data_IF_000705630168
#
_entry.id   IF_000705630168
#
_cell.length_a   1.000
_cell.length_b   1.000
_cell.length_c   1.000
_cell.angle_alpha   90.00
_cell.angle_beta   90.00
_cell.angle_gamma   90.00
#
_symmetry.space_group_name_H-M   'P 1'
#
loop_
_entity.id
_entity.type
_entity.pdbx_description
1 polymer ?
#
# COMPACT_ATOMS: atom_id res chain seq x y z
N UNK A 1 9.67 23.70 2.36
CA UNK A 1 8.43 23.81 2.40
C UNK A 1 7.75 22.16 2.75
N UNK A 2 7.13 22.58 3.84
CA UNK A 2 6.56 20.93 3.93
C UNK A 2 4.87 21.00 3.17
N UNK A 3 4.81 20.17 2.66
CA UNK A 3 3.94 19.67 2.00
C UNK A 3 2.48 19.75 2.71
N UNK A 4 1.49 20.47 1.97
CA UNK A 4 -0.23 20.95 2.02
C UNK A 4 -0.46 19.36 1.70
N UNK A 5 -1.61 18.70 2.44
CA UNK A 5 -2.49 17.81 2.01
C UNK A 5 -4.33 18.22 2.14
N UNK A 6 -4.76 17.51 0.43
CA UNK A 6 -5.91 18.05 1.10
C UNK A 6 -6.51 15.89 0.73
N UNK A 7 -7.81 15.82 1.98
CA UNK A 7 -8.43 14.25 1.97
C UNK A 7 -10.00 15.04 1.44
N UNK A 8 -10.18 14.65 0.35
CA UNK A 8 -12.02 14.44 -0.23
C UNK A 8 -12.45 13.30 -0.06
N UNK A 9 -13.46 13.01 0.78
CA UNK A 9 -13.94 11.67 1.09
C UNK A 9 -13.78 11.16 2.41
N UNK A 10 -14.52 10.95 3.67
CA UNK A 10 -13.35 10.83 4.79
C UNK A 10 -14.35 9.01 5.26
N UNK A 11 -14.56 8.47 3.93
CA UNK A 11 -14.77 6.86 4.34
C UNK A 11 -13.77 6.40 4.63
N UNK A 12 -13.74 4.93 5.08
CA UNK A 12 -12.25 3.93 6.03
C UNK A 12 -11.16 4.22 5.02
N UNK A 13 -10.88 5.02 3.71
CA UNK A 13 -10.04 5.11 3.11
C UNK A 13 -9.40 6.29 3.04
N UNK A 14 -9.91 7.33 3.21
CA UNK A 14 -9.60 8.37 2.99
C UNK A 14 -9.36 8.88 4.95
N UNK A 15 -10.42 8.68 5.56
CA UNK A 15 -10.07 8.81 7.35
C UNK A 15 -8.41 7.96 7.29
N UNK A 16 -8.45 6.76 7.29
CA UNK A 16 -6.76 6.21 7.45
C UNK A 16 -5.81 6.98 6.47
N UNK A 17 -6.15 7.59 5.41
CA UNK A 17 -4.79 8.29 4.36
C UNK A 17 -4.77 9.78 5.36
N UNK A 18 -5.98 10.54 5.74
CA UNK A 18 -6.26 11.55 6.47
C UNK A 18 -5.33 11.63 8.22
N UNK A 19 -6.03 10.86 8.72
CA UNK A 19 -4.98 10.17 10.17
C UNK A 19 -3.30 9.57 9.92
N UNK A 20 -3.00 8.89 9.29
CA UNK A 20 -1.63 8.93 8.77
C UNK A 20 -0.96 10.28 8.21
N UNK A 21 -1.22 10.61 7.59
CA UNK A 21 -0.71 12.19 6.99
C UNK A 21 -0.63 12.89 8.35
N UNK A 22 -1.31 13.07 9.10
CA UNK A 22 -1.33 13.82 10.74
C UNK A 22 -0.46 13.53 11.36
N UNK A 23 -0.84 12.21 11.74
CA UNK A 23 0.79 11.95 12.71
C UNK A 23 1.78 11.88 12.21
N UNK A 24 2.42 11.72 10.93
CA UNK A 24 3.78 11.74 10.77
C UNK A 24 3.92 13.63 10.32
N UNK A 25 3.04 14.37 11.14
CA UNK A 25 3.22 15.78 11.43
C UNK A 25 3.22 16.89 10.01
N UNK A 26 2.23 15.94 8.92
CA UNK A 26 1.81 16.86 7.91
C UNK A 26 0.26 17.43 7.83
N UNK A 27 0.68 19.00 7.15
CA UNK A 27 -0.62 19.80 7.67
C UNK A 27 -1.54 19.18 6.78
N UNK A 28 -2.81 18.85 6.94
CA UNK A 28 -4.02 18.12 6.47
C UNK A 28 -5.51 18.71 6.07
N UNK A 29 -5.86 19.18 4.81
CA UNK A 29 -7.23 19.13 4.70
C UNK A 29 -8.19 18.36 4.80
N UNK A 30 -9.08 17.84 5.54
CA UNK A 30 -9.95 16.87 5.86
C UNK A 30 -11.12 17.09 5.28
N UNK A 31 -11.98 16.73 4.02
CA UNK A 31 -13.27 17.06 3.35
C UNK A 31 -14.18 16.55 3.22
N UNK A 32 -15.45 15.99 4.16
CA UNK A 32 -16.72 15.37 3.64
C UNK A 32 -17.64 16.47 3.48
N UNK A 33 -19.11 15.35 3.01
CA UNK A 33 -20.46 15.85 3.04
C UNK A 33 -21.00 16.02 4.18
N UNK A 34 -20.94 14.06 4.72
CA UNK A 34 -21.23 14.09 6.32
C UNK A 34 -20.94 14.68 7.06
N UNK A 35 -21.27 15.80 7.86
CA UNK A 35 -21.08 15.89 9.15
C UNK A 35 -19.92 15.46 10.26
N UNK A 36 -20.81 14.27 10.49
CA UNK A 36 -20.72 12.76 11.54
C UNK A 36 -19.20 12.27 10.99
N UNK A 37 -18.69 12.04 10.15
CA UNK A 37 -17.35 11.72 9.25
C UNK A 37 -16.22 13.36 9.74
N UNK A 38 -16.75 14.23 9.34
CA UNK A 38 -16.35 15.76 9.82
C UNK A 38 -15.66 15.60 11.37
N UNK A 39 -16.73 15.24 11.84
CA UNK A 39 -16.48 15.65 13.44
C UNK A 39 -15.34 14.28 13.98
N UNK A 40 -15.68 13.14 13.75
CA UNK A 40 -14.80 11.88 14.01
C UNK A 40 -13.51 12.53 13.81
N UNK A 41 -13.04 13.06 12.43
CA UNK A 41 -11.87 13.01 12.04
C UNK A 41 -10.97 14.89 12.52
N UNK A 42 -11.97 15.36 13.31
CA UNK A 42 -11.49 16.90 13.32
C UNK A 42 -10.35 17.15 14.43
N UNK A 43 -10.35 16.17 15.36
CA UNK A 43 -8.75 15.99 16.43
C UNK A 43 -8.05 15.64 15.85
N UNK A 44 -7.55 15.06 14.75
CA UNK A 44 -6.46 14.23 14.15
C UNK A 44 -5.86 15.02 13.10
N UNK A 45 -6.65 16.11 12.43
CA UNK A 45 -5.79 16.92 11.55
C UNK A 45 -5.89 18.16 11.49
N UNK A 46 -5.22 18.72 10.73
CA UNK A 46 -5.31 20.61 10.84
C UNK A 46 -6.47 20.99 10.48
N UNK A 47 -7.28 20.83 9.43
CA UNK A 47 -8.38 21.89 9.08
C UNK A 47 -9.15 20.27 8.98
N UNK A 48 -10.95 20.62 9.63
CA UNK A 48 -11.58 19.69 9.07
C UNK A 48 -12.83 20.65 8.79
N UNK A 49 -13.31 19.54 7.64
CA UNK A 49 -14.62 20.87 6.68
C UNK A 49 -15.77 19.85 6.34
N UNK A 50 -16.54 20.54 6.64
CA UNK A 50 -17.99 19.97 5.87
C UNK A 50 -18.15 20.63 4.65
N UNK A 51 -18.31 19.85 3.32
CA UNK A 51 -18.39 20.63 2.28
C UNK A 51 -19.23 19.61 1.06
N UNK A 52 -19.66 19.67 0.10
CA UNK A 52 -20.15 19.20 -1.16
C UNK A 52 -19.19 19.74 -2.17
N UNK A 53 -18.42 18.76 -2.23
CA UNK A 53 -16.90 19.05 -3.40
C UNK A 53 -17.88 18.72 -4.95
N UNK A 54 -19.00 18.60 -5.33
CA UNK A 54 -19.57 19.12 -6.80
C UNK A 54 -19.78 20.19 -7.12
N UNK A 55 -20.21 21.25 -5.99
CA UNK A 55 -20.47 22.47 -6.12
C UNK A 55 -18.89 23.21 -6.44
N UNK A 56 -18.18 23.64 -7.48
CA UNK A 56 -17.28 24.21 -7.69
C UNK A 56 -16.62 25.50 -7.16
N UNK A 57 -17.88 26.27 -6.54
CA UNK A 57 -17.85 27.32 -5.57
C UNK A 57 -17.11 26.73 -4.50
N UNK A 58 -17.50 25.84 -3.95
CA UNK A 58 -17.27 25.12 -2.74
C UNK A 58 -15.89 24.88 -2.79
N UNK A 59 -15.43 23.91 -3.69
CA UNK A 59 -14.37 23.71 -4.25
C UNK A 59 -13.16 24.31 -3.93
N UNK A 60 -13.41 25.83 -4.45
CA UNK A 60 -12.50 27.17 -4.76
C UNK A 60 -12.28 27.63 -3.07
N UNK A 61 -13.33 27.57 -2.56
CA UNK A 61 -13.41 28.24 -1.38
C UNK A 61 -12.65 27.38 -0.25
N UNK A 62 -12.27 25.91 -0.46
CA UNK A 62 -11.49 25.42 0.65
C UNK A 62 -10.05 25.68 0.10
N UNK A 63 -9.63 26.51 -0.53
CA UNK A 63 -8.40 26.53 -1.16
C UNK A 63 -7.47 25.87 -1.85
N UNK A 64 -8.14 24.83 -2.78
CA UNK A 64 -7.82 22.86 -2.99
C UNK A 64 -6.66 23.81 -4.19
N UNK A 65 -6.54 24.96 -4.18
CA UNK A 65 -5.73 25.19 -5.39
C UNK A 65 -3.88 25.31 -4.78
N UNK A 66 -4.21 25.61 -3.46
CA UNK A 66 -2.50 25.67 -2.65
C UNK A 66 -2.54 24.59 -2.08
N UNK A 67 -3.03 23.60 -2.73
CA UNK A 67 -2.11 22.05 -2.15
C UNK A 67 -1.67 21.55 -3.02
N UNK A 68 -0.22 20.38 -2.28
CA UNK A 68 0.79 20.05 -3.48
C UNK A 68 0.02 18.38 -3.55
N UNK A 69 -0.99 17.97 -2.69
CA UNK A 69 -1.22 16.73 -3.07
C UNK A 69 -2.93 16.87 -2.61
N UNK A 70 -3.58 15.77 -3.64
CA UNK A 70 -5.41 16.21 -3.59
C UNK A 70 -5.71 14.64 -3.61
N UNK A 71 -6.10 13.94 -2.46
CA UNK A 71 -6.46 12.83 -2.53
C UNK A 71 -8.07 12.26 -2.37
N UNK A 72 -8.59 12.14 -3.34
CA UNK A 72 -9.73 11.93 -3.90
C UNK A 72 -10.42 10.19 -3.30
N UNK A 73 -10.86 9.83 -2.07
CA UNK A 73 -11.08 9.08 -1.38
C UNK A 73 -12.98 8.88 -1.50
N UNK A 74 -13.60 9.27 -2.10
CA UNK A 74 -14.91 9.16 -2.60
C UNK A 74 -15.27 7.95 -3.46
N UNK A 75 -16.16 7.05 -2.59
CA UNK A 75 -16.21 5.53 -3.11
C UNK A 75 -17.71 5.28 -3.47
N UNK A 76 -18.54 6.04 -3.14
CA UNK A 76 -19.82 5.28 -3.28
C UNK A 76 -20.82 6.29 -4.55
N UNK A 77 -20.17 7.31 -4.95
CA UNK A 77 -20.83 8.29 -5.94
C UNK A 77 -19.50 8.48 -6.84
N UNK A 78 -19.84 7.33 -7.74
CA UNK A 78 -18.53 7.66 -8.88
C UNK A 78 -18.92 9.26 -9.82
N UNK A 79 -19.98 9.73 -9.84
CA UNK A 79 -19.96 11.30 -10.12
C UNK A 79 -19.29 12.24 -9.50
N UNK A 80 -19.38 12.47 -8.32
CA UNK A 80 -18.96 12.58 -7.26
C UNK A 80 -17.01 12.97 -7.80
N UNK A 81 -16.90 11.53 -7.10
CA UNK A 81 -15.73 10.82 -7.67
C UNK A 81 -14.58 11.54 -8.71
N UNK A 82 -15.74 11.38 -10.03
CA UNK A 82 -15.04 12.25 -11.02
C UNK A 82 -15.08 13.50 -11.34
N UNK A 83 -16.03 14.28 -10.64
CA UNK A 83 -16.32 16.05 -10.62
C UNK A 83 -15.19 16.81 -9.76
N UNK A 84 -14.90 15.64 -8.46
CA UNK A 84 -14.15 16.46 -7.56
C UNK A 84 -12.41 16.23 -8.49
N UNK A 85 -11.91 15.03 -8.76
CA UNK A 85 -10.64 14.70 -9.47
C UNK A 85 -10.61 15.73 -10.79
N UNK A 86 -11.56 16.01 -11.64
CA UNK A 86 -11.63 17.02 -12.48
C UNK A 86 -11.23 18.26 -12.26
N UNK A 87 -12.16 18.93 -11.01
CA UNK A 87 -11.79 20.25 -10.64
C UNK A 87 -10.80 20.20 -10.11
N UNK A 88 -9.94 19.11 -9.19
CA UNK A 88 -8.29 19.52 -8.52
C UNK A 88 -7.48 19.74 -9.95
N UNK A 89 -7.85 19.27 -10.32
CA UNK A 89 -6.30 18.99 -12.41
C UNK A 89 -6.81 20.15 -12.73
N UNK A 90 -8.16 21.14 -12.82
CA UNK A 90 -8.14 22.16 -13.51
C UNK A 90 -8.01 23.18 -12.39
N UNK A 91 -8.04 22.77 -11.28
CA UNK A 91 -7.18 24.08 -10.27
C UNK A 91 -5.48 24.22 -9.87
N UNK A 92 -5.27 23.09 -11.35
CA UNK A 92 -3.78 22.90 -10.88
C UNK A 92 -3.11 22.08 -9.96
N UNK A 93 -3.46 20.93 -8.94
CA UNK A 93 -2.55 20.62 -8.34
C UNK A 93 -1.63 19.76 -8.78
N UNK A 94 -0.61 19.54 -7.79
CA UNK A 94 0.74 19.05 -8.83
C UNK A 94 0.32 17.45 -8.79
N UNK A 95 -0.33 16.92 -7.48
CA UNK A 95 -0.23 15.48 -7.45
C UNK A 95 -2.22 15.15 -7.21
N UNK A 96 -2.78 14.29 -7.93
CA UNK A 96 -4.34 14.10 -7.97
C UNK A 96 -4.18 12.81 -7.54
N UNK A 97 -4.67 12.03 -6.85
CA UNK A 97 -4.85 10.57 -6.62
C UNK A 97 -6.15 10.40 -6.39
N UNK A 98 -6.30 9.33 -6.74
CA UNK A 98 -8.08 9.36 -6.74
C UNK A 98 -8.10 7.56 -6.42
N UNK A 99 -9.25 7.25 -5.56
CA UNK A 99 -9.75 6.26 -5.59
C UNK A 99 -10.52 5.51 -6.21
N UNK A 100 -10.19 4.59 -7.28
CA UNK A 100 -11.50 3.60 -8.37
C UNK A 100 -12.17 2.47 -7.64
N UNK A 101 -13.32 2.93 -7.93
CA UNK A 101 -14.18 1.31 -7.09
C UNK A 101 -13.95 0.21 -8.44
N UNK A 102 -13.61 0.29 -9.45
CA UNK A 102 -13.55 -0.23 -10.61
C UNK A 102 -12.84 -0.54 -11.68
N UNK A 103 -12.20 -1.23 -12.59
CA UNK A 103 -12.09 -1.27 -13.85
C UNK A 103 -11.69 0.02 -14.56
N UNK A 104 -13.18 0.22 -14.98
CA UNK A 104 -13.73 1.34 -15.57
C UNK A 104 -13.70 2.93 -15.03
N UNK A 105 -13.89 2.72 -13.61
CA UNK A 105 -13.92 4.36 -12.62
C UNK A 105 -12.85 4.62 -13.30
N UNK A 106 -11.36 3.97 -13.12
CA UNK A 106 -10.34 3.52 -12.91
C UNK A 106 -9.58 4.30 -14.25
N UNK A 107 -10.16 3.49 -15.21
CA UNK A 107 -9.89 4.41 -16.88
C UNK A 107 -10.44 5.52 -16.99
N UNK A 108 -11.99 5.90 -16.33
CA UNK A 108 -12.26 7.41 -16.11
C UNK A 108 -11.60 8.46 -15.47
N UNK A 109 -10.68 7.66 -14.67
CA UNK A 109 -9.80 8.84 -13.74
C UNK A 109 -8.74 9.47 -14.45
N UNK A 110 -7.97 8.03 -14.28
CA UNK A 110 -6.87 8.52 -15.12
C UNK A 110 -7.29 9.30 -16.83
N UNK A 111 -8.09 9.22 -17.05
CA UNK A 111 -8.12 9.85 -18.74
C UNK A 111 -8.47 11.57 -18.45
N UNK A 112 -9.03 11.70 -17.22
CA UNK A 112 -9.26 13.39 -16.75
C UNK A 112 -8.03 13.82 -16.09
N UNK A 113 -7.30 13.32 -15.69
CA UNK A 113 -6.24 13.54 -15.04
C UNK A 113 -5.61 13.07 -14.27
N UNK A 114 -6.20 12.57 -13.14
CA UNK A 114 -6.04 11.77 -11.82
C UNK A 114 -4.20 11.17 -12.63
N UNK A 115 -3.15 11.71 -11.29
CA UNK A 115 -1.71 11.52 -11.89
C UNK A 115 -1.98 10.13 -10.96
N UNK A 116 -2.49 9.47 -10.21
CA UNK A 116 -2.16 7.89 -9.64
C UNK A 116 -3.86 7.29 -9.16
N UNK A 117 -4.38 6.31 -9.54
CA UNK A 117 -5.11 5.75 -9.37
C UNK A 117 -5.01 4.46 -8.29
N UNK A 118 -5.44 4.56 -6.70
CA UNK A 118 -6.12 3.47 -5.88
C UNK A 118 -6.68 2.92 -6.21
N UNK A 119 -6.36 1.29 -6.51
CA UNK A 119 -8.09 0.27 -6.33
C UNK A 119 -7.71 -0.50 -4.68
N UNK A 120 -7.48 0.23 -3.72
CA UNK A 120 -7.39 -0.16 -2.58
C UNK A 120 -8.37 -1.70 -1.71
N UNK A 121 -9.33 -1.84 -2.38
CA UNK A 121 -9.69 -3.37 -1.73
C UNK A 121 -9.16 -4.21 -2.86
N UNK A 122 -9.12 -3.84 -4.27
CA UNK A 122 -8.78 -4.91 -5.02
C UNK A 122 -7.41 -5.78 -4.82
N UNK A 123 -6.53 -4.46 -4.69
CA UNK A 123 -5.09 -4.56 -4.88
C UNK A 123 -4.67 -5.60 -3.06
N UNK A 124 -5.44 -5.14 -1.87
CA UNK A 124 -5.94 -5.31 -0.71
C UNK A 124 -6.13 -7.37 -0.97
N UNK A 125 -7.66 -7.52 -1.73
CA UNK A 125 -8.06 -8.17 -1.66
C UNK A 125 -6.93 -9.95 -2.83
N UNK A 126 -6.35 -9.12 -3.93
CA UNK A 126 -5.31 -10.26 -4.15
C UNK A 126 -4.37 -10.55 -3.77
N UNK A 127 -3.62 -9.10 -2.73
CA UNK A 127 -2.30 -9.68 -1.67
C UNK A 127 -2.87 -10.65 -0.58
N UNK A 128 -4.23 -10.41 -0.37
CA UNK A 128 -4.94 -11.72 0.45
C UNK A 128 -4.38 -13.00 0.34
N UNK A 129 -5.27 -12.97 -1.22
CA UNK A 129 -5.66 -14.30 -1.67
C UNK A 129 -3.85 -14.68 -2.27
N UNK A 130 -3.64 -14.04 -2.91
CA UNK A 130 -2.07 -14.70 -2.77
C UNK A 130 -0.97 -15.17 -1.69
N UNK A 131 -1.17 -14.72 -0.39
CA UNK A 131 -0.77 -15.03 0.98
C UNK A 131 -1.35 -16.36 1.30
N UNK A 132 -2.76 -16.52 1.03
CA UNK A 132 -3.39 -17.69 1.15
C UNK A 132 -3.17 -19.21 0.49
N UNK A 133 -3.12 -18.63 -0.85
CA UNK A 133 -2.38 -20.02 -1.50
C UNK A 133 -1.10 -19.97 -1.39
N UNK A 134 -0.11 -19.14 -1.02
CA UNK A 134 1.36 -19.41 -0.90
C UNK A 134 1.71 -20.22 0.11
N UNK A 135 0.92 -20.94 1.05
CA UNK A 135 1.00 -22.35 1.80
C UNK A 135 2.05 -22.16 2.78
N UNK A 136 3.05 -21.24 2.51
CA UNK A 136 4.42 -21.20 3.61
C UNK A 136 4.74 -20.01 3.23
N UNK A 137 4.65 -19.30 2.81
CA UNK A 137 5.11 -17.83 2.55
C UNK A 137 4.05 -16.93 4.00
N UNK A 138 4.28 -16.55 5.06
CA UNK A 138 3.36 -15.42 5.73
C UNK A 138 3.25 -13.89 5.57
N UNK A 139 4.10 -13.54 4.73
CA UNK A 139 3.41 -12.32 3.65
C UNK A 139 4.19 -12.24 2.26
N UNK A 140 3.58 -11.53 1.72
CA UNK A 140 3.78 -11.36 0.05
C UNK A 140 3.29 -10.37 -0.14
N UNK A 141 4.61 -9.38 -0.73
CA UNK A 141 4.99 -7.99 -1.24
C UNK A 141 5.08 -7.82 -2.28
N UNK A 142 4.37 -7.60 -3.64
CA UNK A 142 4.39 -7.79 -4.70
C UNK A 142 5.54 -5.95 -5.12
N UNK A 143 6.65 -6.32 -5.39
CA UNK A 143 7.78 -5.18 -6.04
C UNK A 143 7.25 -4.67 -7.33
N UNK A 144 7.32 -5.39 -8.41
CA UNK A 144 6.67 -5.51 -9.94
C UNK A 144 5.41 -6.44 -10.35
N UNK A 145 5.08 -6.56 -11.35
CA UNK A 145 4.65 -8.03 -12.02
C UNK A 145 4.98 -9.51 -12.27
N UNK A 146 6.73 -8.87 -11.84
CA UNK A 146 7.35 -10.61 -12.48
C UNK A 146 7.95 -10.74 -11.26
N UNK A 147 8.59 -9.70 -10.50
CA UNK A 147 9.12 -9.34 -9.16
C UNK A 147 8.81 -9.43 -7.32
N UNK A 148 9.14 -10.33 -6.53
CA UNK A 148 8.30 -10.07 -5.08
C UNK A 148 9.61 -10.25 -4.21
N UNK A 149 8.98 -10.12 -2.86
CA UNK A 149 9.70 -9.92 -1.55
C UNK A 149 8.56 -11.04 -0.81
N UNK A 150 8.81 -12.25 -0.30
CA UNK A 150 8.27 -12.88 0.53
C UNK A 150 8.81 -13.35 1.93
N UNK A 151 8.04 -13.60 2.82
CA UNK A 151 8.66 -14.18 4.11
C UNK A 151 8.26 -15.66 4.02
N UNK A 152 9.42 -16.58 4.37
CA UNK A 152 9.01 -17.63 4.50
C UNK A 152 10.06 -18.19 6.16
N UNK A 153 8.55 -19.01 6.88
CA UNK A 153 9.78 -19.61 8.06
C UNK A 153 10.26 -20.47 7.82
N UNK A 154 11.41 -20.94 8.34
CA UNK A 154 12.72 -21.90 8.14
C UNK A 154 12.40 -22.87 8.59
N UNK A 155 11.96 -23.57 7.29
CA UNK A 155 11.99 -25.45 7.07
C UNK A 155 12.39 -26.43 7.87
N UNK A 156 11.95 -27.10 8.59
CA UNK A 156 12.60 -28.37 9.74
C UNK A 156 14.35 -28.78 8.58
N UNK A 157 14.05 -28.65 7.64
CA UNK A 157 15.50 -28.94 6.89
C UNK A 157 16.09 -28.31 6.70
N UNK A 158 16.13 -27.01 6.89
CA UNK A 158 16.84 -26.18 6.97
C UNK A 158 17.52 -25.94 8.19
N UNK A 159 17.12 -25.97 9.59
CA UNK A 159 17.02 -25.80 10.89
C UNK A 159 18.72 -26.69 10.87
N UNK A 160 20.00 -25.58 11.91
CA UNK A 160 21.04 -25.93 11.87
C UNK A 160 21.96 -25.74 10.43
N UNK A 161 21.40 -25.49 9.22
CA UNK A 161 22.09 -25.25 8.40
C UNK A 161 22.38 -23.81 8.25
N UNK A 162 23.23 -23.54 7.62
CA UNK A 162 23.85 -22.01 7.28
C UNK A 162 23.05 -21.22 5.47
N UNK A 163 23.45 -20.57 5.34
CA UNK A 163 22.82 -19.60 4.21
C UNK A 163 24.02 -19.97 2.91
N UNK A 164 25.13 -20.55 3.74
CA UNK A 164 26.28 -21.02 2.46
C UNK A 164 25.97 -22.21 2.44
N UNK A 165 25.33 -23.40 3.12
CA UNK A 165 25.59 -24.42 2.99
C UNK A 165 23.89 -24.80 1.72
N UNK A 166 22.97 -23.66 2.11
CA UNK A 166 21.69 -24.12 1.29
C UNK A 166 21.09 -23.64 -0.05
N UNK A 167 22.71 -22.15 -0.33
CA UNK A 167 23.25 -21.88 -1.71
C UNK A 167 21.68 -21.33 -2.63
N UNK A 168 20.71 -20.42 -1.84
CA UNK A 168 19.67 -20.43 -2.54
C UNK A 168 19.63 -19.65 -3.63
N UNK A 169 20.85 -18.73 -3.21
CA UNK A 169 20.82 -17.94 -4.79
C UNK A 169 21.38 -18.78 -5.87
N UNK A 170 22.10 -19.21 -5.67
CA UNK A 170 22.43 -20.39 -7.05
C UNK A 170 21.80 -21.82 -7.42
N UNK A 171 21.06 -21.98 -6.03
CA UNK A 171 20.21 -22.94 -6.65
C UNK A 171 18.58 -22.38 -7.25
N UNK A 172 18.22 -21.16 -6.61
CA UNK A 172 16.70 -21.29 -7.17
C UNK A 172 16.54 -19.67 -7.55
N UNK A 173 17.99 -18.67 -7.84
CA UNK A 173 17.79 -17.41 -8.39
C UNK A 173 17.36 -16.59 -7.16
N UNK A 174 17.13 -16.05 -5.73
CA UNK A 174 16.68 -16.03 -4.75
C UNK A 174 17.72 -15.62 -3.67
N UNK A 175 17.53 -14.43 -3.45
CA UNK A 175 18.35 -13.72 -2.36
C UNK A 175 17.94 -13.49 -1.17
N UNK A 176 18.44 -13.85 0.06
CA UNK A 176 17.58 -13.32 1.39
C UNK A 176 18.10 -12.17 1.62
N UNK A 177 17.17 -11.50 1.99
CA UNK A 177 17.85 -10.04 2.49
C UNK A 177 17.17 -9.56 3.82
N UNK A 178 16.79 -10.41 4.35
CA UNK A 178 16.73 -10.45 6.17
C UNK A 178 16.49 -11.44 7.15
N UNK A 179 17.02 -12.12 7.89
CA UNK A 179 16.36 -12.65 8.99
C UNK A 179 15.71 -11.88 10.21
N UNK A 180 14.07 -12.61 10.43
CA UNK A 180 13.38 -12.17 11.35
C UNK A 180 13.87 -13.31 12.46
N UNK A 181 13.88 -12.59 13.85
CA UNK A 181 14.14 -13.27 14.80
C UNK A 181 13.17 -12.90 15.85
N UNK A 182 12.33 -13.37 16.07
CA UNK A 182 11.00 -12.72 16.64
C UNK A 182 10.35 -11.04 16.13
N UNK A 183 10.64 -10.32 17.19
CA UNK A 183 10.54 -9.11 16.59
C UNK A 183 11.37 -8.36 15.74
N UNK A 184 12.31 -9.09 15.83
CA UNK A 184 13.73 -8.25 15.70
C UNK A 184 14.12 -8.54 13.90
N UNK A 185 14.09 -7.78 12.84
CA UNK A 185 14.75 -7.82 12.25
C UNK A 185 16.17 -7.58 11.59
N UNK A 186 16.86 -8.62 11.44
CA UNK A 186 18.41 -8.26 10.88
C UNK A 186 18.53 -8.58 9.73
N UNK A 187 19.28 -7.13 9.38
CA UNK A 187 19.35 -7.12 7.83
C UNK A 187 20.94 -7.54 7.71
N UNK A 188 21.69 -7.39 8.16
CA UNK A 188 23.08 -7.91 8.24
C UNK A 188 23.32 -9.21 8.84
N UNK A 189 23.31 -10.24 7.54
CA UNK A 189 23.30 -11.37 7.50
C UNK A 189 24.58 -11.63 7.59
N UNK A 190 25.18 -12.66 8.62
CA UNK A 190 26.53 -13.74 8.76
C UNK A 190 25.40 -15.07 8.00
N UNK A 191 26.27 -15.12 6.57
CA UNK A 191 25.95 -16.52 5.92
C UNK A 191 26.74 -17.65 6.65
N UNK A 192 27.26 -17.82 7.36
CA UNK A 192 27.92 -18.85 8.15
C UNK A 192 27.11 -19.50 9.56
N UNK A 193 26.28 -18.35 9.86
CA UNK A 193 25.38 -18.14 11.15
C UNK A 193 24.27 -19.54 10.51
N UNK A 194 23.83 -20.42 11.97
CA UNK A 194 23.44 -21.25 11.82
C UNK A 194 21.68 -20.58 11.95
N UNK A 195 21.17 -21.52 10.30
CA UNK A 195 19.35 -20.86 11.09
C UNK A 195 18.56 -21.49 12.32
N UNK A 196 17.90 -20.95 13.06
CA UNK A 196 17.28 -21.78 13.46
C UNK A 196 15.31 -21.78 14.07
N UNK A 197 15.22 -22.73 14.56
CA UNK A 197 13.31 -23.31 14.30
C UNK A 197 12.68 -21.59 14.56
N UNK A 198 11.59 -20.87 14.23
CA UNK A 198 10.76 -20.11 14.18
C UNK A 198 11.32 -18.94 14.01
N UNK A 199 12.65 -19.26 13.21
CA UNK A 199 13.28 -18.12 12.74
C UNK A 199 12.35 -17.52 11.07
N UNK A 200 11.89 -16.42 10.53
CA UNK A 200 11.42 -15.71 9.29
C UNK A 200 12.29 -15.60 8.08
N UNK A 201 12.67 -15.96 7.42
CA UNK A 201 13.26 -15.47 6.11
C UNK A 201 12.88 -14.43 5.29
N UNK A 202 13.40 -13.46 4.84
CA UNK A 202 12.78 -12.35 3.78
C UNK A 202 13.52 -12.74 3.12
N UNK A 203 12.77 -13.12 1.68
CA UNK A 203 13.29 -13.84 0.31
C UNK A 203 12.66 -12.37 -0.45
N UNK A 204 13.97 -12.60 -1.73
CA UNK A 204 13.29 -11.62 -2.92
C UNK A 204 13.64 -12.09 -4.26
N UNK A 205 13.20 -12.72 -5.07
CA UNK A 205 13.31 -13.03 -6.53
C UNK A 205 12.21 -12.41 -7.45
N UNK A 206 12.36 -13.40 -8.31
CA UNK A 206 10.91 -13.87 -9.24
C UNK A 206 10.04 -14.38 -9.03
N UNK A 207 9.23 -14.25 -9.55
CA UNK A 207 7.47 -14.92 -9.25
C UNK A 207 7.76 -16.32 -8.99
N UNK A 208 8.47 -16.78 -10.38
CA UNK A 208 8.44 -18.16 -10.86
C UNK A 208 9.56 -18.76 -10.28
N UNK A 209 10.70 -18.39 -9.58
CA UNK A 209 11.67 -18.75 -8.79
C UNK A 209 10.97 -19.42 -7.24
N UNK A 210 10.55 -17.86 -6.77
CA UNK A 210 9.55 -18.16 -5.70
C UNK A 210 8.42 -19.28 -5.19
N UNK A 211 7.79 -18.88 -6.67
CA UNK A 211 6.89 -20.24 -7.35
C UNK A 211 7.44 -21.68 -6.87
N UNK A 212 8.46 -22.14 -7.51
CA UNK A 212 9.49 -23.04 -7.83
C UNK A 212 10.29 -23.52 -6.45
N UNK A 213 10.48 -22.68 -5.55
CA UNK A 213 10.93 -22.73 -4.02
C UNK A 213 9.71 -23.67 -3.51
N UNK A 214 8.40 -22.66 -3.10
CA UNK A 214 7.02 -22.88 -2.91
C UNK A 214 6.98 -24.72 -2.92
N UNK A 215 7.09 -24.78 -4.38
CA UNK A 215 6.78 -26.52 -4.68
C UNK A 215 7.56 -27.41 -3.87
N UNK A 216 8.85 -27.11 -3.77
CA UNK A 216 9.57 -27.72 -3.19
C UNK A 216 9.33 -28.05 -1.48
N UNK A 217 9.17 -26.78 -0.95
CA UNK A 217 8.55 -26.49 0.14
C UNK A 217 7.46 -27.46 1.16
N UNK A 218 6.28 -26.92 0.31
CA UNK A 218 5.56 -28.20 0.00
C UNK A 218 5.34 -30.09 0.14
N UNK A 219 6.43 -30.20 -0.93
CA UNK A 219 6.98 -31.45 -1.07
C UNK A 219 7.78 -32.32 0.00
N UNK A 220 7.83 -31.49 0.90
CA UNK A 220 8.98 -31.95 1.80
C UNK A 220 10.28 -32.21 1.62
N UNK A 221 10.68 -31.58 0.33
CA UNK A 221 11.90 -31.69 -0.42
C UNK A 221 12.56 -30.49 -0.70
N UNK A 222 12.56 -29.60 0.40
CA UNK A 222 13.96 -28.81 0.43
C UNK A 222 15.07 -28.45 1.14
#
# INVERSE_FOLDING_TARGET
MDKQYAVIGLGKFGYAVAQTLSQAGKQVLAVDKDQELVQEIADYVTYAARADVTDSRVFESLGISNMDVVIIGISEDMESSILATLQAKEAGVPLVIAKGMNQMHAKILKKIGADRVVMAEIETGIRLGKNLISGGFQDFFMLSDSFSMVELAVPDSWINHNLEELNLRKKYEINVIAIKKGETICVNIHPEENLCMGEILILAGENKALAKLMKKYKEGNV
#
